data_IF_952719949352
#
_entry.id   IF_952719949352
#
_cell.length_a   1.000
_cell.length_b   1.000
_cell.length_c   1.000
_cell.angle_alpha   90.00
_cell.angle_beta   90.00
_cell.angle_gamma   90.00
#
_symmetry.space_group_name_H-M   'P 1'
#
loop_
_entity.id
_entity.type
_entity.pdbx_description
1 polymer ?
#
# COMPACT_ATOMS: atom_id res chain seq x y z
N UNK A 1 17.34 0.22 27.11
CA UNK A 1 18.02 1.00 26.10
C UNK A 1 17.83 0.46 24.93
N UNK A 2 18.01 -0.62 24.44
CA UNK A 2 17.52 -1.56 23.25
C UNK A 2 16.26 -1.78 22.59
N UNK A 3 15.08 -1.78 23.67
CA UNK A 3 14.15 -1.85 22.94
C UNK A 3 13.47 -0.40 22.48
N UNK A 4 13.36 0.60 23.44
CA UNK A 4 13.62 2.28 23.02
C UNK A 4 13.81 2.43 21.66
N UNK A 5 15.59 2.08 21.59
CA UNK A 5 15.72 2.22 19.92
C UNK A 5 15.04 1.74 19.20
N UNK A 6 14.40 0.40 18.97
CA UNK A 6 13.69 -0.67 18.28
C UNK A 6 12.53 0.45 17.88
N UNK A 7 12.38 0.65 19.18
CA UNK A 7 10.77 1.81 18.85
C UNK A 7 10.68 2.74 18.04
N UNK A 8 11.70 3.32 18.47
CA UNK A 8 12.08 4.97 17.95
C UNK A 8 12.18 4.76 16.27
N UNK A 9 13.13 3.86 16.29
CA UNK A 9 13.74 3.64 15.07
C UNK A 9 11.80 3.04 13.89
N UNK A 10 11.20 2.31 14.66
CA UNK A 10 10.35 2.17 13.87
C UNK A 10 8.97 2.78 13.97
N UNK A 11 8.98 4.02 15.05
CA UNK A 11 8.09 5.26 14.79
C UNK A 11 8.84 6.33 13.54
N UNK A 12 10.03 6.45 13.57
CA UNK A 12 10.67 7.00 12.10
C UNK A 12 10.04 6.38 11.06
N UNK A 13 9.71 5.40 10.60
CA UNK A 13 9.59 4.23 9.57
C UNK A 13 8.32 5.03 9.19
N UNK A 14 7.42 5.49 10.41
CA UNK A 14 6.16 6.14 10.23
C UNK A 14 6.28 7.52 9.03
N UNK A 15 6.97 8.31 10.32
CA UNK A 15 7.03 9.25 8.96
C UNK A 15 7.76 9.67 7.93
N UNK A 16 8.26 8.58 7.20
CA UNK A 16 8.56 8.07 6.27
C UNK A 16 7.37 7.57 5.32
N UNK A 17 6.70 6.62 5.93
CA UNK A 17 5.55 5.72 5.01
C UNK A 17 4.48 7.40 5.21
N UNK A 18 4.44 7.72 5.51
CA UNK A 18 3.12 8.95 5.20
C UNK A 18 2.89 9.75 4.11
N UNK A 19 3.88 10.72 3.83
CA UNK A 19 4.27 11.23 2.40
C UNK A 19 4.52 10.51 1.66
N UNK A 20 5.14 9.32 1.67
CA UNK A 20 5.30 8.12 0.50
C UNK A 20 3.92 7.62 -0.12
N UNK A 21 3.18 7.39 1.25
CA UNK A 21 1.89 6.91 1.15
C UNK A 21 0.82 8.17 0.30
N UNK A 22 1.00 9.63 0.88
CA UNK A 22 0.38 10.40 0.24
C UNK A 22 1.29 10.81 -1.26
N UNK A 23 2.21 10.49 -1.68
CA UNK A 23 2.33 10.83 -2.96
C UNK A 23 1.49 9.82 -3.84
N UNK A 24 1.75 8.26 -3.50
CA UNK A 24 1.23 7.13 -3.94
C UNK A 24 -0.32 7.69 -4.40
N UNK A 25 -1.04 8.68 -3.57
CA UNK A 25 -2.53 8.70 -3.71
C UNK A 25 -2.29 9.74 -4.83
N UNK A 26 -1.38 11.00 -4.85
CA UNK A 26 -1.52 12.05 -5.73
C UNK A 26 -1.77 11.15 -6.98
N UNK A 27 -0.23 10.10 -7.14
CA UNK A 27 -0.21 9.50 -8.82
C UNK A 27 -1.82 8.91 -9.11
N UNK A 28 -2.86 8.33 -8.10
CA UNK A 28 -3.88 7.72 -8.75
C UNK A 28 -5.14 9.07 -8.85
N UNK A 29 -4.90 10.32 -8.52
CA UNK A 29 -5.17 11.60 -8.69
C UNK A 29 -5.66 12.35 -9.82
N UNK A 30 -3.60 11.95 -10.30
CA UNK A 30 -3.67 12.40 -11.76
C UNK A 30 -4.72 12.02 -13.11
N UNK A 31 -4.80 10.64 -12.56
CA UNK A 31 -5.93 9.62 -13.75
C UNK A 31 -7.11 10.67 -14.15
N UNK A 32 -7.53 11.36 -13.00
CA UNK A 32 -9.12 12.15 -13.03
C UNK A 32 -8.35 14.16 -13.27
N UNK A 33 -7.27 14.28 -12.68
CA UNK A 33 -6.53 15.70 -13.06
C UNK A 33 -5.12 15.09 -13.56
N UNK A 34 -4.96 15.21 -15.09
CA UNK A 34 -3.71 14.81 -15.51
C UNK A 34 -3.07 16.04 -15.66
N UNK A 35 -3.86 17.34 -15.51
CA UNK A 35 -2.66 18.90 -15.08
C UNK A 35 -1.93 18.32 -14.04
N UNK A 36 -2.57 17.71 -12.89
CA UNK A 36 -1.99 17.80 -11.95
C UNK A 36 -0.54 17.11 -11.55
N UNK A 37 -0.07 16.64 -12.35
CA UNK A 37 1.10 15.46 -12.79
C UNK A 37 1.76 16.77 -13.31
N UNK A 38 2.15 17.67 -13.69
CA UNK A 38 2.81 19.37 -13.74
C UNK A 38 2.83 20.01 -13.44
N UNK A 39 2.60 20.01 -11.97
CA UNK A 39 1.96 20.84 -11.04
C UNK A 39 2.68 19.98 -9.25
N UNK A 40 4.18 20.47 -9.31
CA UNK A 40 4.64 19.80 -7.98
C UNK A 40 3.58 20.84 -6.42
N UNK A 41 4.05 21.79 -6.76
CA UNK A 41 3.11 22.49 -5.52
C UNK A 41 1.87 22.54 -5.31
N UNK A 42 1.15 22.06 -6.53
CA UNK A 42 -0.71 21.42 -6.47
C UNK A 42 -0.42 20.02 -5.70
N UNK A 43 0.66 19.24 -6.04
CA UNK A 43 0.28 17.60 -5.69
C UNK A 43 1.03 17.87 -4.99
N UNK A 44 1.90 18.49 -3.96
CA UNK A 44 2.21 19.18 -2.48
C UNK A 44 0.62 18.70 -1.55
N UNK A 45 -0.10 20.24 -1.95
CA UNK A 45 -0.89 20.96 -1.50
C UNK A 45 -2.35 19.67 -1.24
N UNK A 46 -2.60 18.74 -2.42
CA UNK A 46 -3.33 17.87 -2.30
C UNK A 46 -2.83 16.57 -1.23
N UNK A 47 -1.67 15.97 -1.08
CA UNK A 47 -0.98 15.08 -0.10
C UNK A 47 -0.81 15.83 1.44
N UNK A 48 -0.62 17.09 1.03
CA UNK A 48 -1.06 17.59 2.88
C UNK A 48 -2.63 17.73 3.23
N UNK A 49 -3.69 18.15 2.31
CA UNK A 49 -4.59 17.90 2.56
C UNK A 49 -5.51 16.72 3.41
N UNK A 50 -5.34 16.00 2.55
CA UNK A 50 -5.28 13.98 2.76
C UNK A 50 -4.39 13.66 4.12
N UNK A 51 -2.97 14.65 4.41
CA UNK A 51 -2.85 13.88 5.41
C UNK A 51 -3.15 14.50 6.75
N UNK A 52 -3.60 15.99 6.61
CA UNK A 52 -4.32 16.83 7.59
C UNK A 52 -5.72 16.40 7.97
N UNK A 53 -6.63 16.36 6.99
CA UNK A 53 -8.10 15.90 6.77
C UNK A 53 -7.92 14.51 7.90
N UNK A 54 -7.49 13.65 7.42
CA UNK A 54 -7.20 12.16 8.33
C UNK A 54 -6.78 12.16 9.77
N UNK A 55 -5.56 13.10 9.73
CA UNK A 55 -5.32 13.60 11.20
C UNK A 55 -6.55 13.80 12.07
N UNK A 56 -7.28 15.00 11.33
CA UNK A 56 -8.26 15.65 12.29
C UNK A 56 -9.26 14.06 12.60
N UNK A 57 -9.53 13.28 11.39
CA UNK A 57 -10.46 12.15 11.75
C UNK A 57 -9.79 11.27 12.81
N UNK A 58 -8.53 10.92 12.98
CA UNK A 58 -8.23 10.00 13.81
C UNK A 58 -7.81 10.69 15.21
N UNK A 59 -8.37 12.37 15.65
CA UNK A 59 -8.18 12.52 17.00
C UNK A 59 -9.71 12.72 17.39
N UNK A 60 -10.50 12.39 16.50
CA UNK A 60 -11.73 11.96 16.42
C UNK A 60 -12.16 10.35 17.26
N UNK A 61 -11.40 9.67 17.80
CA UNK A 61 -11.42 8.73 18.09
C UNK A 61 -11.24 6.81 17.38
N UNK A 62 -11.30 6.34 18.08
CA UNK A 62 -10.35 5.07 17.32
C UNK A 62 -11.55 4.22 17.17
N UNK A 63 -12.81 4.17 17.36
CA UNK A 63 -14.05 3.07 16.98
C UNK A 63 -14.39 3.58 15.71
N UNK A 64 -14.34 5.28 15.10
CA UNK A 64 -14.54 5.42 13.80
C UNK A 64 -13.45 4.65 13.07
N UNK A 65 -12.43 5.10 13.42
CA UNK A 65 -10.86 4.99 12.38
C UNK A 65 -11.20 3.22 11.96
N UNK A 66 -11.11 2.59 13.23
CA UNK A 66 -11.57 1.00 12.67
C UNK A 66 -12.55 0.59 12.32
N UNK A 67 -13.91 1.36 12.05
CA UNK A 67 -14.60 0.99 11.05
C UNK A 67 -14.84 1.59 9.81
N UNK A 68 -13.86 2.80 9.47
CA UNK A 68 -13.56 2.97 8.30
C UNK A 68 -12.33 2.25 7.85
N UNK A 69 -11.45 1.60 8.34
CA UNK A 69 -10.58 0.64 7.93
C UNK A 69 -11.23 -0.54 7.69
N UNK A 70 -11.90 -1.09 8.19
CA UNK A 70 -12.97 -2.24 8.11
C UNK A 70 -13.28 -2.55 6.51
N UNK A 71 -14.25 -0.84 6.18
CA UNK A 71 -14.76 -0.58 4.77
C UNK A 71 -13.84 -0.50 3.52
N UNK A 72 -13.00 -0.15 4.44
CA UNK A 72 -11.77 0.88 2.92
C UNK A 72 -11.00 -0.64 2.85
N UNK A 73 -11.25 -1.83 3.76
CA UNK A 73 -9.81 -3.15 3.42
C UNK A 73 -10.96 -3.84 2.68
N UNK A 74 -12.19 -3.95 2.44
CA UNK A 74 -13.07 -4.38 1.61
C UNK A 74 -12.57 -3.91 0.66
N UNK A 75 -13.24 -2.85 0.29
CA UNK A 75 -13.24 -2.17 -1.23
C UNK A 75 -11.99 -1.93 -1.97
N UNK A 76 -10.68 -2.05 -1.04
CA UNK A 76 -9.60 -2.01 -2.19
C UNK A 76 -9.51 -3.67 -2.45
N UNK A 77 -10.13 -4.39 -1.77
CA UNK A 77 -9.73 -5.65 -2.51
C UNK A 77 -10.19 -6.11 -3.97
N UNK A 78 -11.58 -5.63 -4.17
CA UNK A 78 -12.27 -5.43 -5.23
C UNK A 78 -11.31 -5.36 -7.05
N UNK A 79 -11.16 -3.76 -6.83
CA UNK A 79 -10.27 -3.38 -7.99
C UNK A 79 -8.67 -4.20 -7.96
N UNK A 80 -8.27 -5.15 -6.99
CA UNK A 80 -7.35 -6.01 -7.35
C UNK A 80 -7.66 -7.47 -7.78
N UNK A 81 -8.61 -7.43 -7.52
CA UNK A 81 -9.16 -9.23 -8.01
C UNK A 81 -9.78 -8.69 -9.43
N UNK A 82 -9.98 -7.65 -9.93
CA UNK A 82 -10.22 -7.59 -11.48
C UNK A 82 -9.45 -7.57 -12.11
N UNK A 83 -7.86 -6.97 -11.53
CA UNK A 83 -7.09 -6.85 -12.13
C UNK A 83 -6.28 -8.20 -13.00
N UNK A 84 -5.96 -8.93 -11.42
CA UNK A 84 -5.50 -10.82 -10.84
C UNK A 84 -6.86 -11.50 -12.07
N UNK A 85 -7.91 -11.22 -12.17
CA UNK A 85 -8.75 -11.76 -13.19
C UNK A 85 -8.40 -11.03 -14.79
N UNK A 86 -8.08 -10.09 -15.09
CA UNK A 86 -8.03 -9.73 -16.40
C UNK A 86 -6.53 -10.22 -16.80
N UNK A 87 -5.26 -10.00 -15.89
CA UNK A 87 -4.74 -10.42 -16.16
C UNK A 87 -4.38 -12.02 -16.51
N UNK A 88 -4.78 -13.00 -15.75
CA UNK A 88 -5.18 -14.40 -15.99
C UNK A 88 -5.88 -14.57 -17.49
N UNK A 89 -6.78 -13.63 -18.15
CA UNK A 89 -7.52 -13.59 -18.99
C UNK A 89 -6.93 -13.25 -20.85
N UNK A 90 -6.25 -12.06 -20.25
CA UNK A 90 -5.76 -10.64 -21.08
C UNK A 90 -4.28 -10.07 -21.09
N UNK A 91 -3.57 -11.61 -20.20
CA UNK A 91 -2.21 -11.06 -19.75
C UNK A 91 -1.27 -11.47 -21.49
N UNK A 92 -0.29 -10.62 -21.17
CA UNK A 92 0.92 -11.83 -22.31
C UNK A 92 1.95 -11.57 -22.62
N UNK A 93 2.65 -13.07 -22.02
CA UNK A 93 3.85 -13.43 -21.91
C UNK A 93 5.16 -12.43 -22.24
N UNK A 94 4.86 -11.86 -23.43
CA UNK A 94 5.43 -10.88 -24.37
C UNK A 94 6.07 -9.30 -23.96
N UNK A 95 4.77 -8.97 -22.73
CA UNK A 95 4.96 -8.01 -21.80
C UNK A 95 6.14 -8.19 -20.80
N UNK A 96 6.24 -9.18 -20.12
CA UNK A 96 6.99 -9.78 -19.20
C UNK A 96 8.55 -8.96 -18.99
N UNK A 97 9.49 -8.69 -18.56
CA UNK A 97 10.97 -8.26 -18.29
C UNK A 97 11.61 -9.12 -18.80
N UNK A 98 12.51 -8.77 -19.51
CA UNK A 98 13.87 -10.28 -19.46
C UNK A 98 14.45 -10.07 -17.73
N UNK A 99 14.58 -11.54 -17.27
CA UNK A 99 14.94 -11.59 -16.07
C UNK A 99 16.59 -11.33 -15.64
N UNK A 100 16.27 -10.26 -14.87
CA UNK A 100 17.86 -9.45 -15.06
C UNK A 100 18.46 -9.04 -16.29
N UNK A 101 17.85 -7.72 -16.78
CA UNK A 101 18.53 -7.50 -17.92
C UNK A 101 20.19 -6.42 -17.66
N UNK A 102 20.28 -6.27 -16.68
CA UNK A 102 21.48 -5.63 -16.18
C UNK A 102 22.64 -6.58 -16.53
N UNK A 103 22.84 -7.93 -16.23
CA UNK A 103 23.99 -8.76 -15.99
C UNK A 103 24.58 -8.86 -14.88
N UNK A 104 23.73 -8.61 -13.62
CA UNK A 104 24.48 -8.46 -12.25
C UNK A 104 24.24 -9.81 -11.84
N UNK A 105 25.26 -10.09 -10.98
CA UNK A 105 25.05 -11.46 -10.05
C UNK A 105 23.06 -11.78 -9.62
N UNK A 106 23.09 -12.75 -9.56
CA UNK A 106 21.38 -12.95 -9.28
C UNK A 106 21.12 -12.78 -7.75
N UNK A 107 22.51 -12.70 -6.78
CA UNK A 107 22.22 -12.65 -5.82
C UNK A 107 21.91 -10.84 -5.44
N UNK A 108 22.89 -10.40 -5.94
CA UNK A 108 22.49 -9.05 -6.20
C UNK A 108 20.92 -8.77 -5.86
N UNK A 109 20.88 -8.96 -7.48
CA UNK A 109 19.62 -8.90 -7.91
C UNK A 109 17.97 -9.08 -6.99
N UNK A 110 18.58 -10.29 -6.50
CA UNK A 110 17.44 -10.72 -5.54
C UNK A 110 17.36 -10.03 -4.13
N UNK A 111 19.17 -9.57 -3.16
CA UNK A 111 18.95 -8.75 -2.58
C UNK A 111 18.28 -7.62 -2.74
N UNK A 112 18.55 -6.65 -3.52
CA UNK A 112 17.72 -5.77 -4.01
C UNK A 112 16.00 -5.66 -4.06
N UNK A 113 15.54 -6.38 -4.83
CA UNK A 113 14.26 -6.95 -4.86
C UNK A 113 13.72 -7.20 -3.89
N UNK A 114 14.34 -7.82 -2.52
CA UNK A 114 13.64 -8.09 -1.70
C UNK A 114 14.08 -6.89 -0.79
N UNK A 115 14.80 -5.74 -0.81
CA UNK A 115 14.68 -4.83 0.00
C UNK A 115 13.64 -3.99 -0.10
N UNK A 116 13.31 -3.78 -1.67
CA UNK A 116 12.36 -2.88 -2.45
C UNK A 116 10.51 -3.42 -1.85
N UNK A 117 10.69 -5.41 -2.12
CA UNK A 117 9.25 -5.85 -1.95
C UNK A 117 9.00 -5.86 -0.05
N UNK A 118 10.21 -5.94 0.86
CA UNK A 118 9.75 -5.87 1.91
C UNK A 118 8.89 -4.97 2.47
N UNK A 119 9.22 -3.37 2.08
CA UNK A 119 7.92 -2.48 2.59
C UNK A 119 6.62 -2.72 2.42
N UNK A 120 6.59 -3.71 1.93
CA UNK A 120 5.04 -4.16 1.31
C UNK A 120 4.20 -5.37 2.50
N UNK A 121 5.43 -5.90 2.90
CA UNK A 121 5.28 -6.79 4.31
C UNK A 121 4.58 -5.92 5.40
N UNK A 122 5.58 -4.62 5.69
CA UNK A 122 5.72 -3.47 6.70
C UNK A 122 3.98 -3.49 7.20
N UNK A 123 4.12 -3.48 8.65
CA UNK A 123 2.92 -3.39 9.17
C UNK A 123 1.49 -4.66 9.27
N UNK A 124 2.36 -5.75 9.22
CA UNK A 124 1.73 -6.85 9.38
C UNK A 124 1.11 -7.31 10.92
N UNK A 125 2.76 -6.91 11.30
CA UNK A 125 3.11 -7.05 12.58
C UNK A 125 1.89 -5.93 13.68
N UNK A 126 1.52 -4.68 12.98
CA UNK A 126 0.68 -4.05 13.84
C UNK A 126 -0.62 -4.38 14.43
N UNK A 127 -1.06 -5.49 14.05
CA UNK A 127 -1.91 -6.24 14.68
C UNK A 127 -1.52 -6.43 16.53
N UNK A 128 -0.31 -6.66 16.57
CA UNK A 128 0.30 -7.02 17.87
C UNK A 128 -0.11 -5.80 18.77
N UNK A 129 -0.44 -4.37 18.64
CA UNK A 129 0.03 -3.10 19.19
C UNK A 129 -1.46 -2.92 20.50
N UNK A 130 -2.93 -3.55 19.89
CA UNK A 130 -3.52 -3.24 20.65
C UNK A 130 -3.91 -5.22 21.03
N UNK A 131 -2.52 -5.90 21.96
CA UNK A 131 -2.91 -7.24 22.62
C UNK A 131 -4.02 -7.29 23.48
N UNK A 132 -4.09 -6.26 23.91
CA UNK A 132 -4.67 -5.98 25.12
C UNK A 132 -6.31 -5.61 25.27
N UNK A 133 -6.88 -5.49 23.84
CA UNK A 133 -7.82 -5.34 23.54
C UNK A 133 -8.63 -6.70 23.16
N UNK A 134 -7.67 -7.36 22.32
CA UNK A 134 -8.09 -9.09 21.66
C UNK A 134 -8.09 -9.73 22.57
N UNK A 135 -9.13 -10.89 22.22
CA UNK A 135 -9.66 -12.01 22.91
C UNK A 135 -8.88 -13.28 22.48
N UNK A 136 -8.11 -14.12 23.74
CA UNK A 136 -7.01 -15.00 23.57
C UNK A 136 -6.20 -14.58 22.68
N UNK A 137 -5.13 -13.16 22.71
CA UNK A 137 -4.27 -12.73 22.11
C UNK A 137 -3.21 -14.10 21.76
N UNK A 138 -2.91 -14.66 22.80
CA UNK A 138 -1.90 -15.70 22.66
C UNK A 138 -2.06 -16.93 21.15
N UNK A 139 -3.39 -17.10 21.08
CA UNK A 139 -3.87 -17.64 19.95
C UNK A 139 -4.45 -16.66 18.83
N UNK A 140 -5.01 -15.65 18.77
CA UNK A 140 -5.77 -15.01 18.07
C UNK A 140 -4.57 -14.14 17.29
N UNK A 141 -3.58 -13.84 17.23
CA UNK A 141 -2.15 -13.14 16.85
C UNK A 141 -1.66 -13.92 16.02
N UNK A 142 -0.75 -15.19 16.57
CA UNK A 142 0.10 -15.81 15.29
C UNK A 142 -0.85 -16.37 14.52
N UNK A 143 -2.06 -17.01 14.74
CA UNK A 143 -3.01 -17.15 13.46
C UNK A 143 -3.85 -16.03 12.72
N UNK A 144 -3.81 -14.76 12.96
CA UNK A 144 -3.97 -13.66 12.02
C UNK A 144 -2.85 -13.37 11.46
N UNK A 145 -1.90 -13.07 12.17
CA UNK A 145 -0.61 -12.95 11.43
C UNK A 145 -0.38 -13.65 10.10
N UNK A 146 -0.17 -15.09 10.63
CA UNK A 146 0.26 -16.35 9.71
C UNK A 146 -0.82 -16.15 8.52
N UNK A 147 -1.73 -16.27 8.60
CA UNK A 147 -3.45 -16.40 7.73
C UNK A 147 -3.11 -15.08 6.87
N UNK A 148 -2.84 -14.07 7.44
CA UNK A 148 -2.51 -12.58 6.90
C UNK A 148 -1.74 -12.43 5.60
N UNK A 149 -0.37 -12.79 6.72
CA UNK A 149 0.55 -12.95 5.26
C UNK A 149 0.69 -13.81 4.37
N UNK A 150 0.32 -15.02 4.13
CA UNK A 150 0.19 -15.60 3.67
C UNK A 150 -0.98 -15.53 2.57
N UNK A 151 -2.28 -14.88 2.38
CA UNK A 151 -3.04 -14.35 1.78
C UNK A 151 -2.53 -12.94 1.46
N UNK A 152 -1.54 -12.18 1.69
CA UNK A 152 -1.32 -11.35 1.42
C UNK A 152 -0.26 -11.25 0.58
N UNK A 153 0.69 -12.01 0.77
CA UNK A 153 1.47 -13.25 -0.18
C UNK A 153 0.67 -13.21 -1.60
N UNK A 154 0.05 -13.77 -1.56
CA UNK A 154 -0.66 -14.43 -2.77
C UNK A 154 -0.92 -13.91 -3.52
N UNK A 155 -1.54 -12.10 -3.00
CA UNK A 155 -2.43 -11.21 -3.51
C UNK A 155 -1.22 -10.61 -4.27
N UNK A 156 -0.50 -10.28 -3.35
CA UNK A 156 0.57 -9.18 -4.45
C UNK A 156 1.70 -9.86 -5.46
N UNK A 157 2.04 -11.12 -5.15
CA UNK A 157 2.25 -12.28 -6.51
C UNK A 157 1.53 -12.03 -7.42
N UNK A 158 0.06 -12.78 -7.37
CA UNK A 158 -0.89 -12.38 -8.60
C UNK A 158 -1.43 -11.21 -9.32
N UNK A 159 -1.32 -10.24 -8.08
CA UNK A 159 -1.82 -8.76 -8.56
C UNK A 159 -0.32 -7.91 -9.56
N UNK A 160 0.95 -8.41 -9.16
CA UNK A 160 2.29 -8.21 -9.50
C UNK A 160 2.31 -8.60 -10.65
N UNK A 161 2.20 -10.16 -10.63
CA UNK A 161 1.71 -10.81 -12.49
C UNK A 161 1.14 -10.50 -13.24
N UNK A 162 0.11 -9.83 -12.65
CA UNK A 162 -1.40 -9.68 -13.67
C UNK A 162 -0.83 -8.38 -14.38
N UNK A 163 -0.41 -7.37 -13.49
CA UNK A 163 -0.04 -6.32 -14.03
C UNK A 163 1.41 -6.12 -15.03
N UNK A 164 1.77 -6.75 -14.40
CA UNK A 164 3.56 -7.17 -15.47
C UNK A 164 3.01 -7.85 -17.08
N UNK A 165 1.88 -8.71 -16.85
CA UNK A 165 1.52 -9.20 -17.73
C UNK A 165 0.59 -8.21 -18.96
N UNK A 166 0.03 -7.38 -18.43
CA UNK A 166 -1.12 -6.71 -18.75
C UNK A 166 -0.32 -5.46 -19.60
N UNK A 167 1.11 -4.59 -18.89
CA UNK A 167 1.37 -3.78 -19.23
C UNK A 167 3.04 -3.78 -19.54
N UNK A 168 3.51 -3.56 -20.60
CA UNK A 168 4.49 -3.32 -21.12
C UNK A 168 5.88 -3.05 -20.30
N UNK A 169 7.22 -3.51 -19.76
CA UNK A 169 7.73 -3.46 -18.99
C UNK A 169 8.27 -1.64 -19.13
N UNK A 170 8.45 -1.08 -19.86
CA UNK A 170 9.07 0.12 -20.44
C UNK A 170 8.11 1.01 -20.10
N UNK A 171 6.67 0.96 -20.30
CA UNK A 171 5.89 1.55 -19.52
C UNK A 171 5.81 1.72 -18.04
N UNK A 172 5.68 0.48 -17.60
CA UNK A 172 5.77 0.24 -16.02
C UNK A 172 6.52 1.31 -15.46
N UNK A 173 7.89 1.57 -15.68
CA UNK A 173 9.02 2.21 -15.03
C UNK A 173 8.78 3.31 -14.99
N UNK A 174 7.82 4.26 -16.00
CA UNK A 174 7.55 5.91 -15.70
C UNK A 174 6.20 5.66 -15.66
N UNK A 175 5.32 4.57 -15.04
CA UNK A 175 3.57 4.31 -14.34
C UNK A 175 4.11 5.42 -13.06
N UNK A 176 3.08 6.31 -12.55
CA UNK A 176 2.47 6.36 -11.22
C UNK A 176 1.24 5.95 -10.74
N UNK A 177 0.72 5.43 -11.79
CA UNK A 177 -0.48 4.73 -11.69
C UNK A 177 -0.50 3.46 -12.41
N UNK A 178 0.23 2.20 -11.66
CA UNK A 178 0.29 0.75 -12.66
C UNK A 178 -0.81 -0.18 -12.90
N UNK A 179 -1.80 -0.25 -11.71
CA UNK A 179 -2.81 -0.23 -12.01
C UNK A 179 -4.20 -0.02 -12.81
N UNK A 180 -3.83 1.17 -12.97
CA UNK A 180 -4.95 2.01 -13.50
C UNK A 180 -4.30 1.86 -15.14
N UNK A 181 -3.32 1.84 -15.49
CA UNK A 181 -2.60 1.59 -16.70
C UNK A 181 -2.90 -0.21 -17.43
N UNK A 182 -2.64 -0.76 -16.23
CA UNK A 182 -3.09 -2.29 -16.33
C UNK A 182 -4.81 -2.52 -16.64
N UNK A 183 -5.55 -1.25 -16.45
CA UNK A 183 -7.25 -1.64 -16.60
C UNK A 183 -7.45 -1.19 -17.66
N UNK A 184 -6.88 -0.56 -18.86
CA UNK A 184 -6.46 0.06 -20.02
C UNK A 184 -6.96 -0.96 -20.99
N UNK A 185 -6.59 -2.07 -20.63
CA UNK A 185 -7.12 -3.15 -21.43
C UNK A 185 -8.74 -3.89 -21.60
N UNK A 186 -9.24 -3.15 -20.32
CA UNK A 186 -10.96 -3.58 -20.16
C UNK A 186 -11.73 -2.34 -21.06
N UNK A 187 -10.75 -0.83 -21.54
CA UNK A 187 -11.49 -0.31 -22.33
C UNK A 187 -10.98 1.00 -21.29
N UNK A 188 -11.81 2.37 -22.06
CA UNK A 188 -11.76 3.76 -21.28
C UNK A 188 -12.50 4.28 -19.89
N UNK A 189 -13.48 3.45 -19.67
CA UNK A 189 -14.26 3.59 -18.17
C UNK A 189 -13.27 2.45 -17.39
N UNK A 190 -12.31 1.71 -17.54
CA UNK A 190 -11.86 1.12 -16.35
C UNK A 190 -10.77 1.39 -15.45
N UNK A 191 -9.61 1.90 -16.25
CA UNK A 191 -9.04 3.36 -15.59
C UNK A 191 -9.16 4.11 -14.06
N UNK A 192 -10.48 5.06 -14.57
CA UNK A 192 -11.04 5.69 -13.48
C UNK A 192 -11.80 4.83 -12.29
N UNK A 193 -12.35 3.71 -12.81
CA UNK A 193 -12.58 2.55 -11.99
C UNK A 193 -12.18 2.25 -10.65
N UNK A 194 -10.81 1.21 -11.78
CA UNK A 194 -9.43 1.13 -10.37
C UNK A 194 -8.90 2.12 -10.22
N UNK A 195 -8.43 3.44 -10.77
CA UNK A 195 -8.09 4.80 -9.92
C UNK A 195 -9.00 5.09 -8.14
N UNK A 196 -10.39 4.98 -8.92
CA UNK A 196 -11.20 5.27 -7.26
C UNK A 196 -10.55 3.99 -6.22
N UNK A 197 -10.59 2.96 -6.62
CA UNK A 197 -10.44 1.40 -5.81
C UNK A 197 -8.89 1.97 -4.88
N UNK A 198 -7.82 2.24 -5.58
CA UNK A 198 -6.50 2.81 -5.55
C UNK A 198 -6.77 4.02 -4.45
N UNK A 199 -6.99 5.09 -4.78
CA UNK A 199 -7.29 5.83 -3.83
C UNK A 199 -7.52 5.64 -2.70
N UNK A 200 -8.84 4.88 -2.56
CA UNK A 200 -9.71 3.98 -1.10
C UNK A 200 -8.48 3.51 -0.41
N UNK A 201 -7.94 2.41 -1.63
CA UNK A 201 -6.62 1.83 -0.62
C UNK A 201 -5.35 2.80 -0.32
N UNK A 202 -5.24 3.50 -0.75
CA UNK A 202 -4.26 4.44 0.10
C UNK A 202 -4.60 5.27 0.78
N UNK A 203 -5.78 6.12 0.93
CA UNK A 203 -6.33 6.91 2.05
C UNK A 203 -6.47 6.03 3.59
N UNK A 204 -6.98 4.74 3.33
CA UNK A 204 -7.16 4.26 4.11
C UNK A 204 -5.77 3.39 4.56
N UNK A 205 -4.95 2.82 3.92
CA UNK A 205 -3.14 2.63 4.37
C UNK A 205 -2.59 3.96 4.68
N UNK A 206 -2.91 5.16 4.92
CA UNK A 206 -2.58 6.67 5.21
C UNK A 206 -2.93 6.38 6.32
N UNK A 207 -4.39 6.15 6.36
CA UNK A 207 -5.11 6.50 8.07
C UNK A 207 -4.96 5.71 9.29
N UNK A 208 -4.35 4.64 8.54
CA UNK A 208 -3.94 3.24 9.66
C UNK A 208 -2.62 3.42 9.91
N UNK A 209 -1.98 4.26 9.10
CA UNK A 209 -0.01 4.77 9.18
C UNK A 209 -0.26 5.49 10.28
N UNK A 210 -1.03 7.29 9.85
CA UNK A 210 -0.83 8.19 11.03
C UNK A 210 -1.77 7.56 12.38
N UNK A 211 -2.64 6.77 12.55
CA UNK A 211 -3.35 6.43 13.92
C UNK A 211 -2.58 5.82 14.35
N UNK A 212 -1.55 4.76 14.35
CA UNK A 212 0.04 3.99 14.64
C UNK A 212 0.60 4.94 15.10
N UNK A 213 1.19 6.28 14.44
CA UNK A 213 2.33 7.36 14.95
C UNK A 213 1.79 8.02 15.75
N UNK A 214 0.05 8.13 15.86
CA UNK A 214 -0.22 8.29 17.80
C UNK A 214 0.25 7.51 18.69
N UNK A 215 -0.40 6.13 18.01
CA UNK A 215 -0.68 5.04 19.04
C UNK A 215 1.35 4.53 19.93
N UNK A 216 1.89 4.60 19.13
CA UNK A 216 3.23 4.26 19.26
C UNK A 216 3.70 4.80 20.47
N UNK A 217 4.05 6.17 20.58
CA UNK A 217 4.64 6.79 21.59
C UNK A 217 4.12 7.28 22.47
N UNK A 218 2.46 7.19 22.75
CA UNK A 218 1.84 6.79 23.97
C UNK A 218 1.71 5.53 24.75
N UNK A 219 1.84 4.32 23.72
CA UNK A 219 2.71 2.79 24.43
C UNK A 219 3.90 3.49 25.31
N UNK A 220 5.03 3.90 24.64
CA UNK A 220 6.34 4.18 24.93
C UNK A 220 6.18 5.15 26.21
N UNK A 221 4.80 5.77 26.09
CA UNK A 221 5.31 6.76 27.74
C UNK A 221 4.33 6.25 28.95
N UNK A 222 3.66 5.29 28.61
CA UNK A 222 3.00 4.62 29.58
C UNK A 222 3.60 3.14 30.36
N UNK A 223 4.70 2.89 29.75
CA UNK A 223 5.81 2.26 30.69
C UNK A 223 6.91 2.82 31.49
#
# INVERSE_FOLDING_TARGET
MPGFLVVWGYWASYWIAIPAIAIAFVGYVTVFFPALGQAPLAQAGVALALIWGLGVVSLRGASEANFLQLVMTVLKLLPILVIIGLGAVAGQVSNLPVVNPTGGSFLGVLSTTALLTMWAFAGLESGTIPAGEIRDPQKTIPRATVIGTITVALVYIASTAAVMLLVPADQLVTSTSPFADAAQRLGPWAPPLVAIGALISTAGALNGVIFLSGQLPMAVALD
#
